data_IF_861076397060
#
_entry.id   IF_861076397060
#
_cell.length_a   1.000
_cell.length_b   1.000
_cell.length_c   1.000
_cell.angle_alpha   90.00
_cell.angle_beta   90.00
_cell.angle_gamma   90.00
#
_symmetry.space_group_name_H-M   'P 1'
#
loop_
_entity.id
_entity.type
_entity.pdbx_description
1 polymer ?
#
# COMPACT_ATOMS: atom_id res chain seq x y z
N UNK A 1 -2.68 33.11 -13.75
CA UNK A 1 -2.40 32.70 -12.30
C UNK A 1 -2.44 30.70 -12.23
N UNK A 2 -1.53 30.07 -11.96
CA UNK A 2 -1.19 28.62 -11.72
C UNK A 2 -1.94 28.39 -11.07
N UNK A 3 -2.66 27.64 -10.70
CA UNK A 3 -3.83 27.36 -9.49
C UNK A 3 -2.86 26.37 -8.63
N UNK A 4 -3.25 26.85 -7.36
CA UNK A 4 -2.22 26.38 -6.17
C UNK A 4 -3.11 26.09 -5.21
N UNK A 5 -2.81 25.40 -3.99
CA UNK A 5 -3.33 25.07 -2.80
C UNK A 5 -2.38 24.75 -1.70
N UNK A 6 -2.27 25.25 -0.58
CA UNK A 6 -1.33 24.76 0.21
C UNK A 6 -1.39 22.90 0.91
N UNK A 7 -0.20 22.59 1.22
CA UNK A 7 -0.43 21.39 1.57
C UNK A 7 -0.88 21.17 3.08
N UNK A 8 -1.60 19.88 2.99
CA UNK A 8 -1.82 19.75 4.21
C UNK A 8 -0.70 19.06 5.16
N UNK A 9 -0.83 18.83 6.43
CA UNK A 9 0.00 18.21 7.48
C UNK A 9 0.88 16.12 7.25
N UNK A 10 -0.46 16.25 6.14
CA UNK A 10 0.17 14.63 5.89
C UNK A 10 0.66 14.53 4.34
N UNK A 11 0.11 15.63 3.83
CA UNK A 11 0.89 15.81 2.92
C UNK A 11 2.40 16.46 2.63
N UNK A 12 2.13 17.20 4.24
CA UNK A 12 3.91 17.87 4.01
C UNK A 12 4.94 16.78 4.89
N UNK A 13 4.40 15.30 5.36
CA UNK A 13 4.94 14.14 6.07
C UNK A 13 5.49 13.68 4.77
N UNK A 14 5.06 13.49 3.45
CA UNK A 14 5.55 12.62 2.10
C UNK A 14 6.40 13.71 1.66
N UNK A 15 5.91 14.90 2.29
CA UNK A 15 7.36 16.19 1.29
C UNK A 15 8.32 16.09 1.52
N UNK A 16 8.55 16.27 2.76
CA UNK A 16 10.06 15.62 3.86
C UNK A 16 10.60 14.64 3.84
N UNK A 17 9.76 12.99 3.63
CA UNK A 17 10.21 12.00 3.39
C UNK A 17 9.71 11.63 2.22
N UNK A 18 9.82 11.63 0.94
CA UNK A 18 9.74 11.26 -0.61
C UNK A 18 9.48 10.14 -0.48
N UNK A 19 8.02 9.15 0.02
CA UNK A 19 7.63 7.94 -0.70
C UNK A 19 7.15 8.04 -2.24
N UNK A 20 7.36 7.02 -3.06
CA UNK A 20 6.72 7.14 -4.02
C UNK A 20 6.29 5.81 -4.66
N UNK A 21 4.91 5.76 -5.26
CA UNK A 21 3.89 4.54 -5.69
C UNK A 21 4.33 4.26 -7.23
N UNK A 22 4.35 3.10 -7.29
CA UNK A 22 4.97 3.04 -8.69
C UNK A 22 3.71 2.05 -9.48
N UNK A 23 3.49 2.13 -10.38
CA UNK A 23 2.31 1.34 -11.53
C UNK A 23 3.17 0.58 -12.75
N UNK A 24 3.28 -0.06 -12.84
CA UNK A 24 3.84 -1.04 -14.07
C UNK A 24 3.01 -1.51 -14.84
N UNK A 25 2.31 -1.70 -16.16
CA UNK A 25 1.19 -2.62 -16.84
C UNK A 25 1.65 -2.69 -18.11
N UNK A 26 1.75 -4.19 -17.87
CA UNK A 26 1.54 -4.74 -19.35
C UNK A 26 0.54 -4.89 -20.20
N UNK A 27 0.51 -4.43 -21.38
CA UNK A 27 -0.74 -4.47 -22.65
C UNK A 27 -0.33 -5.78 -23.48
N UNK A 28 -1.37 -6.26 -24.26
CA UNK A 28 -1.42 -7.46 -24.85
C UNK A 28 -0.33 -6.97 -26.27
N UNK A 29 -0.40 -5.58 -26.51
CA UNK A 29 0.08 -5.21 -28.08
C UNK A 29 0.60 -3.86 -28.04
N UNK A 30 2.17 -3.44 -28.30
CA UNK A 30 2.59 -2.18 -28.35
C UNK A 30 1.93 -1.67 -28.92
N UNK A 31 0.87 -1.70 -29.44
CA UNK A 31 0.15 -0.29 -30.58
C UNK A 31 -1.49 0.16 -30.14
N UNK A 32 -1.14 -0.51 -28.13
CA UNK A 32 -2.10 0.22 -27.81
C UNK A 32 -1.34 1.31 -26.89
N UNK A 33 0.29 1.27 -26.69
CA UNK A 33 0.60 2.25 -25.77
C UNK A 33 0.44 3.73 -26.33
N UNK A 34 0.88 4.14 -26.98
CA UNK A 34 0.57 5.81 -27.72
C UNK A 34 -1.10 6.32 -26.83
N UNK A 35 -1.92 6.04 -27.32
CA UNK A 35 -3.08 6.35 -26.70
C UNK A 35 -3.19 5.83 -25.05
N UNK A 36 -2.94 5.04 -24.40
CA UNK A 36 -2.35 5.08 -22.95
C UNK A 36 -1.55 5.57 -22.70
N UNK A 37 -0.79 6.11 -23.07
CA UNK A 37 0.13 7.16 -22.63
C UNK A 37 -0.52 8.47 -22.70
N UNK A 38 -0.92 8.71 -23.96
CA UNK A 38 -2.18 9.99 -24.08
C UNK A 38 -3.38 10.29 -23.23
N UNK A 39 -3.63 9.27 -22.66
CA UNK A 39 -5.02 9.26 -21.66
C UNK A 39 -4.17 9.12 -20.44
N UNK A 40 -3.21 8.37 -20.17
CA UNK A 40 -2.52 8.96 -18.78
C UNK A 40 -2.08 10.61 -18.58
N UNK A 41 -1.39 11.17 -19.47
CA UNK A 41 -0.94 12.36 -19.94
C UNK A 41 -2.25 13.52 -19.47
N UNK A 42 -3.37 12.94 -19.93
CA UNK A 42 -4.74 13.93 -20.09
C UNK A 42 -5.31 13.36 -18.39
N UNK A 43 -5.18 12.74 -17.92
CA UNK A 43 -5.82 12.14 -16.62
C UNK A 43 -4.87 12.57 -15.70
N UNK A 44 -3.92 11.94 -15.67
CA UNK A 44 -3.33 12.18 -13.76
C UNK A 44 -2.60 13.61 -13.85
N UNK A 45 -3.13 13.87 -12.79
CA UNK A 45 -2.70 15.19 -12.55
C UNK A 45 -1.29 15.42 -11.53
N UNK A 46 -0.52 14.52 -11.41
CA UNK A 46 0.97 13.87 -10.75
C UNK A 46 1.83 14.59 -12.18
N UNK A 47 1.38 14.67 -13.23
CA UNK A 47 2.27 14.72 -14.70
C UNK A 47 2.47 16.52 -14.56
N UNK A 48 1.85 16.96 -13.75
CA UNK A 48 1.28 18.32 -13.92
C UNK A 48 1.48 19.33 -12.64
N UNK A 49 1.98 18.68 -11.63
CA UNK A 49 2.23 19.34 -10.38
C UNK A 49 3.38 19.09 -9.55
N UNK A 50 3.54 20.05 -9.01
CA UNK A 50 4.93 20.47 -8.51
C UNK A 50 4.87 20.83 -6.95
N UNK A 51 5.25 20.73 -5.92
CA UNK A 51 5.81 21.78 -4.91
C UNK A 51 6.94 22.74 -4.74
N UNK A 52 6.04 23.61 -4.45
CA UNK A 52 6.65 25.15 -4.47
C UNK A 52 6.09 25.76 -2.73
N UNK A 53 7.74 25.46 -2.03
CA UNK A 53 7.34 25.64 -0.44
C UNK A 53 6.28 24.91 0.25
N UNK A 54 5.64 25.45 0.59
CA UNK A 54 4.23 24.44 1.56
C UNK A 54 2.95 24.30 0.15
N UNK A 55 3.00 24.58 -1.14
CA UNK A 55 2.28 24.57 -2.00
C UNK A 55 2.23 23.73 -2.60
N UNK A 56 1.00 22.82 -3.20
CA UNK A 56 1.19 22.39 -4.52
C UNK A 56 0.79 23.31 -6.05
N UNK A 57 0.96 22.94 -7.16
CA UNK A 57 1.08 24.25 -7.89
C UNK A 57 1.08 23.31 -9.21
N UNK A 58 0.05 23.11 -9.93
CA UNK A 58 -0.23 22.58 -10.83
C UNK A 58 0.58 23.87 -12.70
N UNK A 59 1.05 23.27 -13.59
CA UNK A 59 1.88 23.66 -14.44
C UNK A 59 1.15 23.14 -15.70
N UNK A 60 2.19 23.84 -17.13
CA UNK A 60 1.70 23.38 -18.46
C UNK A 60 2.76 22.89 -18.42
N UNK A 61 3.60 22.23 -18.55
CA UNK A 61 5.30 21.60 -18.94
C UNK A 61 4.59 20.43 -18.79
N UNK A 62 5.05 19.99 -20.07
CA UNK A 62 5.13 18.57 -20.49
C UNK A 62 6.25 17.66 -20.04
N UNK A 63 5.92 16.34 -19.61
CA UNK A 63 7.13 16.06 -18.88
C UNK A 63 7.88 14.80 -20.49
N UNK A 64 8.92 14.67 -20.15
CA UNK A 64 9.29 13.52 -21.74
C UNK A 64 8.88 12.20 -20.75
N UNK A 65 8.96 11.46 -21.98
CA UNK A 65 8.57 10.10 -21.80
C UNK A 65 9.79 9.19 -21.62
N UNK A 66 10.47 8.45 -20.57
CA UNK A 66 11.32 8.07 -20.42
C UNK A 66 10.85 6.61 -21.34
N UNK A 67 12.70 5.83 -21.34
CA UNK A 67 12.68 4.69 -22.29
C UNK A 67 13.22 3.66 -21.04
N UNK A 68 12.40 2.50 -21.26
CA UNK A 68 12.82 1.22 -20.41
C UNK A 68 13.99 0.22 -20.90
N UNK A 69 15.03 0.45 -20.30
CA UNK A 69 16.29 -0.63 -21.05
C UNK A 69 15.30 -2.29 -21.25
N UNK A 70 15.65 -2.68 -22.65
CA UNK A 70 15.33 -3.81 -23.06
C UNK A 70 15.61 -5.00 -21.90
N UNK A 71 16.75 -5.03 -21.30
CA UNK A 71 17.26 -5.87 -20.36
C UNK A 71 16.21 -6.07 -19.30
N UNK A 72 15.24 -5.25 -18.73
CA UNK A 72 14.51 -5.47 -17.59
C UNK A 72 13.11 -6.49 -18.24
N UNK A 73 13.24 -7.42 -17.65
CA UNK A 73 11.70 -8.31 -18.37
C UNK A 73 10.75 -7.98 -17.22
N UNK A 74 11.01 -7.89 -16.01
CA UNK A 74 10.01 -8.24 -15.09
C UNK A 74 8.89 -6.86 -14.84
N UNK A 75 7.70 -6.57 -14.63
CA UNK A 75 6.93 -5.41 -14.16
C UNK A 75 7.66 -4.93 -12.82
N UNK A 76 7.71 -5.40 -11.50
CA UNK A 76 8.20 -5.16 -10.65
C UNK A 76 9.94 -4.28 -10.72
N UNK A 77 10.60 -5.31 -11.33
CA UNK A 77 12.38 -4.53 -11.59
C UNK A 77 11.86 -3.28 -12.55
N UNK A 78 11.05 -3.06 -13.48
CA UNK A 78 10.56 -1.76 -14.21
C UNK A 78 10.58 -0.96 -13.34
N UNK A 79 9.66 -1.33 -12.68
CA UNK A 79 9.22 -0.38 -11.23
C UNK A 79 10.24 0.16 -10.42
N UNK A 80 10.88 -0.68 -9.75
CA UNK A 80 11.96 -0.11 -9.58
C UNK A 80 13.23 0.71 -9.66
N UNK A 81 13.57 0.13 -11.30
CA UNK A 81 14.64 0.99 -12.13
C UNK A 81 13.52 2.27 -12.09
N UNK A 82 12.92 2.54 -12.38
CA UNK A 82 12.25 3.83 -12.87
C UNK A 82 12.51 4.16 -11.73
N UNK A 83 11.58 4.48 -10.53
CA UNK A 83 11.75 4.86 -9.15
C UNK A 83 13.59 5.00 -8.74
N UNK A 84 14.70 4.27 -8.96
CA UNK A 84 16.16 4.03 -8.36
C UNK A 84 16.06 5.38 -9.41
N UNK A 85 16.45 4.96 -10.65
CA UNK A 85 17.05 6.02 -11.83
C UNK A 85 16.64 7.23 -11.63
N UNK A 86 15.42 7.73 -12.17
CA UNK A 86 14.42 8.25 -12.69
C UNK A 86 13.34 9.11 -12.19
N UNK A 87 13.38 9.08 -10.82
CA UNK A 87 12.19 9.91 -10.13
C UNK A 87 12.84 11.47 -10.10
N UNK A 88 11.67 11.83 -10.58
CA UNK A 88 12.05 13.70 -10.77
C UNK A 88 12.09 14.18 -9.01
N UNK A 89 12.77 15.30 -8.93
CA UNK A 89 12.23 16.37 -7.62
C UNK A 89 10.98 16.53 -7.34
N UNK A 90 10.63 16.57 -6.52
CA UNK A 90 9.20 17.19 -5.59
C UNK A 90 9.33 18.19 -6.70
N UNK A 91 10.30 19.27 -6.69
CA UNK A 91 9.63 20.74 -7.01
C UNK A 91 9.98 20.54 -8.19
N UNK A 92 10.17 19.87 -8.97
CA UNK A 92 10.01 19.73 -10.91
C UNK A 92 8.45 19.13 -11.15
N UNK A 93 8.88 18.12 -10.51
CA UNK A 93 7.28 16.85 -11.10
C UNK A 93 6.70 16.06 -10.13
N UNK A 94 5.48 15.55 -10.06
CA UNK A 94 4.92 14.52 -8.44
C UNK A 94 4.70 13.50 -9.59
N UNK A 95 4.78 13.18 -10.92
CA UNK A 95 5.01 11.99 -12.03
C UNK A 95 5.73 12.01 -12.80
N UNK A 96 6.17 10.80 -13.37
CA UNK A 96 6.68 10.63 -14.45
C UNK A 96 6.23 9.07 -15.14
N UNK A 97 6.57 8.78 -16.40
CA UNK A 97 6.19 7.95 -17.37
C UNK A 97 7.49 7.61 -18.28
N UNK A 98 6.93 5.93 -18.04
CA UNK A 98 8.34 5.45 -18.99
C UNK A 98 7.23 4.44 -19.91
N UNK A 99 7.90 3.69 -20.82
CA UNK A 99 7.73 3.53 -22.40
C UNK A 99 8.38 2.33 -22.60
N UNK A 100 8.48 1.41 -23.18
CA UNK A 100 9.26 0.00 -23.79
C UNK A 100 8.02 -0.84 -24.27
N UNK A 101 8.37 -1.20 -25.61
CA UNK A 101 7.24 -2.23 -26.25
C UNK A 101 5.87 -2.28 -25.76
N UNK A 102 5.32 -3.19 -25.31
CA UNK A 102 4.01 -3.44 -24.58
C UNK A 102 3.85 -3.27 -23.06
N UNK A 103 5.08 -2.90 -22.57
CA UNK A 103 5.22 -2.13 -21.14
C UNK A 103 5.39 -0.69 -20.91
N UNK A 104 4.48 0.29 -19.79
CA UNK A 104 4.24 1.52 -19.47
C UNK A 104 4.95 1.52 -18.06
N UNK A 105 5.50 1.99 -17.39
CA UNK A 105 5.47 2.83 -16.06
C UNK A 105 5.22 3.63 -15.62
N UNK A 106 4.78 3.67 -14.72
CA UNK A 106 4.02 5.28 -14.01
C UNK A 106 4.94 5.48 -12.23
N UNK A 107 5.67 6.47 -11.92
CA UNK A 107 6.20 6.20 -10.75
C UNK A 107 5.66 7.85 -10.18
N UNK A 108 4.97 7.69 -9.34
CA UNK A 108 4.37 8.61 -8.65
C UNK A 108 4.58 8.86 -7.11
N UNK A 109 4.67 10.63 -6.83
CA UNK A 109 5.06 10.53 -5.29
C UNK A 109 3.42 10.34 -4.80
N UNK A 110 3.41 10.27 -3.10
CA UNK A 110 2.60 9.42 -2.36
C UNK A 110 1.81 10.51 -1.92
N UNK A 111 2.51 11.82 -1.68
CA UNK A 111 1.10 12.90 -1.95
C UNK A 111 0.25 13.02 -2.28
N UNK A 112 0.33 12.43 -3.50
CA UNK A 112 -0.78 12.92 -4.65
C UNK A 112 -1.45 11.42 -4.92
N UNK A 113 -1.06 10.59 -4.53
CA UNK A 113 -1.38 9.13 -4.86
C UNK A 113 -1.58 8.08 -3.58
N UNK A 114 -2.06 6.51 -3.59
CA UNK A 114 -2.30 5.61 -3.04
C UNK A 114 -2.13 4.23 -4.26
N UNK A 115 -2.41 3.65 -2.75
CA UNK A 115 -2.43 1.58 -3.30
C UNK A 115 -4.30 1.97 -4.63
N UNK A 116 -5.22 2.88 -3.73
CA UNK A 116 -6.53 2.79 -4.11
C UNK A 116 -6.53 3.85 -5.67
N UNK A 117 -5.68 4.61 -5.25
CA UNK A 117 -4.89 5.64 -6.91
C UNK A 117 -4.95 4.73 -7.95
N UNK A 118 -3.86 4.04 -7.61
CA UNK A 118 -3.40 2.70 -8.65
C UNK A 118 -4.55 2.25 -9.35
N UNK A 119 -5.36 1.48 -8.27
CA UNK A 119 -6.02 1.00 -8.13
C UNK A 119 -7.31 1.11 -9.55
N UNK A 120 -7.52 2.62 -9.36
CA UNK A 120 -8.12 3.22 -9.79
C UNK A 120 -7.65 3.57 -11.45
N UNK A 121 -6.55 3.89 -11.61
CA UNK A 121 -6.22 4.09 -13.21
C UNK A 121 -5.84 2.52 -13.83
N UNK A 122 -5.71 1.68 -13.24
CA UNK A 122 -5.92 0.06 -13.54
C UNK A 122 -7.19 -0.33 -14.33
N UNK A 123 -7.78 -0.19 -13.05
CA UNK A 123 -9.88 -0.61 -13.67
C UNK A 123 -10.49 0.44 -14.53
N UNK A 124 -10.09 1.80 -14.58
CA UNK A 124 -10.49 2.90 -15.18
C UNK A 124 -10.11 3.74 -16.78
N UNK A 125 -8.47 2.88 -16.92
CA UNK A 125 -7.90 3.71 -18.00
C UNK A 125 -8.07 3.44 -19.23
N UNK A 126 -8.47 2.06 -19.35
CA UNK A 126 -8.87 1.53 -20.58
C UNK A 126 -10.08 2.06 -21.12
N UNK A 127 -11.47 2.87 -20.52
CA UNK A 127 -12.48 3.34 -20.84
C UNK A 127 -12.28 5.06 -20.42
N UNK A 128 -11.41 5.18 -20.63
CA UNK A 128 -9.99 6.63 -21.24
C UNK A 128 -10.15 6.67 -22.69
N UNK A 129 -9.62 5.45 -22.72
CA UNK A 129 -8.96 5.69 -24.08
C UNK A 129 -10.20 6.38 -25.35
N UNK A 130 -9.63 7.25 -26.64
CA UNK A 130 -10.41 8.09 -26.75
C UNK A 130 -11.21 9.10 -26.64
N UNK A 131 -11.62 9.33 -25.43
CA UNK A 131 -12.14 10.25 -24.62
C UNK A 131 -11.42 11.61 -24.98
N UNK A 132 -11.89 12.38 -25.39
CA UNK A 132 -11.69 13.73 -24.85
C UNK A 132 -12.06 14.49 -22.97
N UNK A 133 -11.59 13.55 -22.84
CA UNK A 133 -11.44 13.97 -20.83
C UNK A 133 -11.09 15.55 -20.59
N UNK A 134 -9.89 16.05 -21.33
CA UNK A 134 -9.57 17.18 -21.09
C UNK A 134 -10.70 18.69 -22.04
N UNK A 135 -10.87 19.51 -21.31
CA UNK A 135 -11.11 20.81 -21.59
C UNK A 135 -10.23 21.56 -21.38
N UNK A 136 -9.56 22.09 -22.75
CA UNK A 136 -8.40 23.04 -22.39
C UNK A 136 -8.19 24.27 -22.08
N UNK A 137 -9.43 24.51 -20.91
CA UNK A 137 -9.73 25.92 -20.40
C UNK A 137 -9.41 25.96 -18.92
N UNK A 138 -8.08 27.24 -18.76
CA UNK A 138 -7.92 27.13 -17.33
C UNK A 138 -8.50 27.05 -16.15
N UNK A 139 -9.89 27.52 -16.26
CA UNK A 139 -10.62 26.86 -15.63
C UNK A 139 -10.75 25.74 -14.37
N UNK A 140 -11.09 24.46 -15.82
CA UNK A 140 -10.70 23.20 -15.65
C UNK A 140 -9.60 22.48 -14.98
N UNK A 141 -8.43 23.36 -15.52
CA UNK A 141 -7.36 23.09 -14.79
C UNK A 141 -7.12 23.35 -13.44
N UNK A 142 -8.04 24.42 -12.88
CA UNK A 142 -7.88 24.84 -11.48
C UNK A 142 -8.87 23.74 -10.83
N UNK A 143 -9.59 23.16 -11.57
CA UNK A 143 -10.44 21.99 -11.26
C UNK A 143 -9.68 20.77 -10.80
N UNK A 144 -8.44 20.55 -11.24
CA UNK A 144 -7.56 19.51 -11.35
C UNK A 144 -6.45 19.10 -9.97
N UNK A 145 -6.36 20.12 -8.91
CA UNK A 145 -6.00 20.05 -7.70
C UNK A 145 -6.58 19.62 -6.73
N UNK A 146 -5.26 17.97 -6.39
CA UNK A 146 -6.31 16.97 -6.09
C UNK A 146 -6.69 17.57 -4.62
N UNK A 147 -7.31 17.03 -4.17
CA UNK A 147 -8.06 17.49 -3.05
C UNK A 147 -7.44 17.08 -1.68
N UNK A 148 -7.25 17.80 -0.84
CA UNK A 148 -6.75 17.86 0.89
C UNK A 148 -7.82 16.85 1.39
N UNK A 149 -6.99 15.33 2.15
CA UNK A 149 -7.99 14.96 2.69
C UNK A 149 -8.19 15.44 4.43
N UNK A 150 -7.40 16.25 4.55
CA UNK A 150 -8.28 17.32 5.73
C UNK A 150 -9.11 18.01 5.43
N UNK A 151 -9.32 18.58 3.99
CA UNK A 151 -10.24 19.44 3.41
C UNK A 151 -11.83 18.58 3.55
N UNK A 152 -11.23 17.54 3.00
CA UNK A 152 -12.05 16.75 2.84
C UNK A 152 -12.86 15.69 4.33
N UNK A 153 -12.25 15.89 5.13
CA UNK A 153 -12.63 15.15 6.67
C UNK A 153 -12.47 16.20 7.64
N UNK A 154 -12.35 17.06 7.71
CA UNK A 154 -12.34 18.59 8.47
C UNK A 154 -13.20 18.45 10.18
N UNK A 155 -14.16 18.38 9.43
CA UNK A 155 -15.13 17.76 10.95
C UNK A 155 -14.75 16.82 11.84
N UNK A 156 -14.98 15.49 10.54
CA UNK A 156 -14.77 14.37 11.51
C UNK A 156 -12.86 14.29 12.12
N UNK A 157 -11.98 15.09 11.87
CA UNK A 157 -10.59 14.73 12.12
C UNK A 157 -10.74 15.63 13.61
N UNK A 158 -11.19 16.76 13.39
CA UNK A 158 -11.65 17.68 14.60
C UNK A 158 -11.98 17.52 15.86
N UNK A 159 -13.34 16.31 15.63
CA UNK A 159 -13.85 15.50 16.37
C UNK A 159 -12.68 14.70 17.46
N UNK A 160 -11.54 14.22 16.56
CA UNK A 160 -10.32 12.62 16.67
C UNK A 160 -9.18 13.70 17.45
N UNK A 161 -9.62 15.35 17.48
CA UNK A 161 -8.24 16.07 18.08
C UNK A 161 -7.54 15.42 19.50
N UNK A 162 -8.68 15.04 20.48
CA UNK A 162 -8.37 14.52 22.05
C UNK A 162 -8.15 13.40 21.50
N UNK A 163 -8.11 12.29 20.90
CA UNK A 163 -7.85 10.55 21.00
C UNK A 163 -6.34 10.79 20.58
N UNK A 164 -6.18 9.25 21.94
CA UNK A 164 -5.22 9.32 21.51
C UNK A 164 -4.61 7.99 20.02
N UNK A 165 -3.78 8.23 19.82
CA UNK A 165 -3.20 7.32 19.02
C UNK A 165 -1.97 6.70 18.68
N UNK A 166 -1.45 5.44 18.44
CA UNK A 166 -0.03 5.22 18.62
C UNK A 166 0.17 4.91 16.81
N UNK A 167 0.98 5.42 16.41
CA UNK A 167 1.37 4.72 15.57
C UNK A 167 2.16 3.43 15.23
N UNK A 168 2.10 2.50 14.22
CA UNK A 168 2.40 0.81 14.57
C UNK A 168 3.59 0.42 15.03
N UNK A 169 4.73 1.47 15.16
CA UNK A 169 6.09 1.11 15.39
C UNK A 169 6.01 2.15 17.21
N UNK A 170 4.97 2.54 17.76
CA UNK A 170 5.23 2.85 18.94
C UNK A 170 4.12 1.67 19.86
N UNK A 171 2.51 1.52 18.67
CA UNK A 171 1.53 0.68 19.34
C UNK A 171 2.27 -0.67 20.21
N UNK A 172 2.06 -1.16 21.05
CA UNK A 172 2.48 -2.73 22.08
C UNK A 172 1.48 -3.43 21.38
N UNK A 173 0.41 -3.11 20.63
CA UNK A 173 -0.36 -4.26 20.63
C UNK A 173 -0.08 -4.71 18.98
N UNK A 174 0.81 -4.18 18.46
CA UNK A 174 0.87 -4.62 17.17
C UNK A 174 2.37 -5.90 17.65
N UNK A 175 2.04 -7.06 16.19
CA UNK A 175 2.87 -7.75 16.39
C UNK A 175 4.23 -7.43 15.76
N UNK A 176 5.69 -7.84 16.06
CA UNK A 176 7.15 -7.47 15.99
C UNK A 176 7.97 -8.50 15.14
N UNK A 177 8.44 -7.82 14.03
CA UNK A 177 9.90 -8.72 13.55
C UNK A 177 10.76 -8.13 14.95
N UNK A 178 11.21 -9.05 15.39
CA UNK A 178 12.49 -9.42 16.34
C UNK A 178 14.06 -10.15 15.28
N UNK A 179 14.50 -9.02 14.65
CA UNK A 179 15.47 -9.30 13.80
C UNK A 179 16.80 -9.99 14.56
N UNK A 180 17.54 -10.96 13.90
CA UNK A 180 17.76 -12.06 14.63
C UNK A 180 19.40 -11.54 13.78
N UNK A 181 19.49 -11.85 12.73
CA UNK A 181 20.89 -11.24 11.70
C UNK A 181 21.41 -10.24 12.19
N UNK A 182 22.69 -9.56 11.80
CA UNK A 182 23.52 -7.92 12.16
C UNK A 182 22.80 -7.67 10.44
N UNK A 183 22.23 -6.62 10.61
CA UNK A 183 21.78 -5.56 9.22
C UNK A 183 23.26 -5.53 8.45
N UNK A 184 22.76 -5.06 7.20
CA UNK A 184 23.85 -4.81 6.55
C UNK A 184 23.48 -3.44 5.17
N UNK A 185 23.49 -2.36 5.99
CA UNK A 185 23.24 -1.12 5.39
C UNK A 185 23.57 -1.43 3.49
N UNK A 186 23.30 -1.22 2.65
CA UNK A 186 24.22 -1.39 1.40
C UNK A 186 22.88 -0.29 0.20
N UNK A 187 21.74 -0.40 0.20
CA UNK A 187 20.49 0.26 0.16
C UNK A 187 20.05 1.92 0.38
N UNK A 188 19.82 2.73 -0.38
CA UNK A 188 19.40 3.88 0.18
C UNK A 188 17.68 4.14 0.09
N UNK A 189 17.04 3.16 -0.72
CA UNK A 189 15.70 3.27 -0.45
C UNK A 189 15.44 1.65 0.34
N UNK A 190 13.85 1.88 0.59
CA UNK A 190 13.53 0.88 1.13
C UNK A 190 13.38 -0.18 0.15
N UNK A 191 13.52 -1.62 0.54
CA UNK A 191 13.61 -3.00 -0.25
C UNK A 191 12.27 -3.76 0.26
N UNK A 192 12.01 -4.64 -0.79
CA UNK A 192 11.17 -5.39 -0.50
C UNK A 192 10.91 -7.28 -1.33
N UNK A 193 10.62 -7.99 0.03
CA UNK A 193 10.45 -9.65 -0.31
C UNK A 193 9.12 -9.71 -1.28
N UNK A 194 8.88 -10.00 -2.56
CA UNK A 194 7.83 -10.27 -3.12
C UNK A 194 7.57 -11.65 -3.37
N UNK A 195 6.39 -11.99 -3.26
CA UNK A 195 5.77 -13.43 -4.06
C UNK A 195 4.53 -13.29 -4.94
N UNK A 196 4.24 -14.23 -5.16
CA UNK A 196 2.95 -13.98 -6.49
C UNK A 196 2.32 -16.35 -5.94
N UNK A 197 1.43 -15.55 -5.72
CA UNK A 197 0.22 -16.80 -5.71
C UNK A 197 -1.07 -16.81 -6.07
N UNK A 198 -1.37 -18.17 -6.92
CA UNK A 198 -2.68 -17.97 -7.18
C UNK A 198 -3.76 -18.21 -6.13
N UNK A 199 -4.85 -17.75 -6.59
CA UNK A 199 -5.96 -17.59 -5.66
C UNK A 199 -6.35 -18.51 -5.48
N UNK A 200 -6.73 -19.57 -6.71
CA UNK A 200 -6.94 -21.33 -6.34
C UNK A 200 -6.34 -21.80 -5.11
N UNK A 201 -5.10 -21.43 -4.78
CA UNK A 201 -3.94 -21.98 -4.32
C UNK A 201 -4.52 -21.53 -2.48
N UNK A 202 -4.73 -20.38 -2.41
CA UNK A 202 -4.81 -20.06 -1.16
C UNK A 202 -5.86 -21.03 0.16
N UNK A 203 -5.51 -20.98 1.20
CA UNK A 203 -6.27 -21.62 2.48
C UNK A 203 -7.63 -21.43 2.41
N UNK A 204 -8.01 -20.21 2.16
CA UNK A 204 -9.34 -19.82 2.43
C UNK A 204 -10.21 -20.07 1.08
N UNK A 205 -9.12 -20.62 0.06
CA UNK A 205 -10.32 -20.77 -1.38
C UNK A 205 -10.65 -22.57 -1.13
N UNK A 206 -9.48 -22.93 -0.75
CA UNK A 206 -9.33 -24.32 -0.53
C UNK A 206 -10.61 -25.18 0.11
N UNK A 207 -10.26 -24.45 1.69
CA UNK A 207 -11.67 -24.63 2.35
C UNK A 207 -13.03 -24.07 2.26
N UNK A 208 -13.44 -23.10 1.45
CA UNK A 208 -14.72 -22.96 0.97
C UNK A 208 -15.41 -23.96 0.30
N UNK A 209 -16.48 -23.68 1.02
CA UNK A 209 -17.45 -24.56 0.25
C UNK A 209 -17.82 -24.43 -1.23
N UNK A 210 -17.61 -23.28 -1.55
CA UNK A 210 -18.38 -22.60 -3.06
C UNK A 210 -16.80 -22.27 -3.70
N UNK A 211 -15.45 -22.92 -3.62
CA UNK A 211 -14.50 -22.39 -3.71
C UNK A 211 -14.24 -20.70 -3.93
N UNK A 212 -15.29 -19.61 -3.62
CA UNK A 212 -14.80 -18.18 -3.24
C UNK A 212 -13.97 -17.84 -2.44
N UNK A 213 -13.33 -16.75 -2.70
CA UNK A 213 -12.25 -15.73 -1.94
C UNK A 213 -13.51 -15.29 -0.71
N UNK A 214 -13.31 -15.75 0.70
CA UNK A 214 -13.77 -14.85 2.21
C UNK A 214 -12.68 -14.87 2.73
N UNK A 215 -12.57 -13.86 3.31
CA UNK A 215 -12.02 -13.45 4.53
C UNK A 215 -10.49 -13.29 4.37
N UNK A 216 -9.89 -12.30 3.07
CA UNK A 216 -8.92 -12.59 2.69
C UNK A 216 -8.09 -11.38 3.36
N UNK A 217 -8.35 -10.33 4.53
CA UNK A 217 -8.13 -9.45 4.78
C UNK A 217 -7.73 -10.57 6.24
N UNK A 218 -8.75 -11.27 6.76
CA UNK A 218 -8.83 -11.96 7.98
C UNK A 218 -7.54 -13.03 8.39
N UNK A 219 -6.71 -13.32 6.66
CA UNK A 219 -6.63 -14.63 6.34
C UNK A 219 -4.89 -13.64 6.28
N UNK A 220 -4.90 -12.23 5.94
CA UNK A 220 -3.65 -11.79 5.79
C UNK A 220 -3.03 -11.49 7.60
N UNK A 221 -4.01 -11.02 8.12
CA UNK A 221 -4.01 -10.76 9.56
C UNK A 221 -3.43 -11.86 10.19
N UNK A 222 -3.86 -13.13 9.81
CA UNK A 222 -3.52 -14.54 10.94
C UNK A 222 -1.91 -14.55 10.28
N UNK A 223 -1.88 -14.41 8.82
CA UNK A 223 -0.29 -15.09 8.15
C UNK A 223 0.44 -14.11 8.87
N UNK A 224 0.25 -12.84 9.24
CA UNK A 224 1.53 -11.81 9.52
C UNK A 224 1.77 -12.44 10.93
N UNK A 225 0.48 -12.67 11.84
CA UNK A 225 0.61 -12.58 12.98
C UNK A 225 1.53 -14.09 13.82
N UNK A 226 0.67 -14.99 12.83
CA UNK A 226 1.90 -16.63 13.08
C UNK A 226 3.27 -16.36 12.43
N UNK A 227 2.92 -15.95 11.57
CA UNK A 227 4.71 -15.84 10.96
C UNK A 227 5.42 -15.41 11.83
N UNK A 228 5.55 -14.04 12.11
CA UNK A 228 6.15 -13.36 13.44
C UNK A 228 6.33 -14.22 14.34
N UNK A 229 5.10 -14.61 14.99
CA UNK A 229 5.42 -15.05 16.38
C UNK A 229 6.31 -16.74 16.27
N UNK A 230 5.89 -17.37 14.89
CA UNK A 230 6.98 -18.21 14.99
C UNK A 230 8.65 -17.99 14.38
N UNK A 231 8.45 -16.69 13.61
CA UNK A 231 9.68 -16.21 13.34
C UNK A 231 10.76 -16.29 14.91
N UNK A 232 10.16 -15.74 15.76
CA UNK A 232 10.62 -15.03 16.89
C UNK A 232 11.02 -16.02 17.72
N UNK A 233 10.03 -16.94 17.89
CA UNK A 233 10.09 -18.04 18.60
C UNK A 233 11.36 -18.80 18.24
N UNK A 234 11.30 -19.55 16.96
CA UNK A 234 12.26 -20.30 16.24
C UNK A 234 13.63 -19.87 16.53
N UNK A 235 13.86 -18.23 16.70
CA UNK A 235 14.89 -17.39 16.92
C UNK A 235 14.93 -17.00 18.54
N UNK A 236 14.21 -17.49 19.43
CA UNK A 236 14.47 -17.56 20.26
C UNK A 236 14.04 -15.86 21.65
N UNK A 237 13.55 -15.30 20.79
CA UNK A 237 12.89 -13.86 21.19
C UNK A 237 11.67 -14.03 21.77
N UNK A 238 11.22 -13.23 22.89
CA UNK A 238 9.92 -12.75 22.92
C UNK A 238 8.88 -11.78 22.11
N UNK A 239 8.04 -12.39 21.89
CA UNK A 239 6.65 -11.72 20.93
C UNK A 239 6.42 -10.80 21.45
N UNK A 240 6.19 -9.66 20.81
CA UNK A 240 5.41 -8.34 21.42
C UNK A 240 3.95 -8.30 20.44
N UNK A 241 3.18 -7.74 20.82
CA UNK A 241 1.81 -7.88 20.55
C UNK A 241 1.62 -8.83 19.27
N UNK A 242 -0.09 -9.18 18.96
CA UNK A 242 -0.84 -9.83 18.58
C UNK A 242 -1.59 -9.30 17.49
N UNK A 243 -1.17 -8.32 16.39
CA UNK A 243 -2.25 -7.35 15.97
C UNK A 243 -1.28 -7.07 14.83
N UNK A 244 -1.92 -6.06 13.54
CA UNK A 244 -1.53 -5.04 12.48
C UNK A 244 -2.05 -3.99 12.21
N UNK A 245 -1.24 -2.86 11.99
CA UNK A 245 -1.99 -2.11 11.92
C UNK A 245 -2.37 -1.79 10.20
N UNK A 246 -3.57 -1.49 10.20
CA UNK A 246 -4.28 -1.88 8.96
C UNK A 246 -5.02 -0.86 8.43
N UNK A 247 -4.02 -0.49 7.12
CA UNK A 247 -4.66 1.02 6.16
C UNK A 247 -5.89 0.79 5.91
N UNK A 248 -6.47 1.65 5.81
CA UNK A 248 -8.15 2.01 5.25
C UNK A 248 -8.07 2.92 4.16
N UNK A 249 -8.48 2.87 3.05
CA UNK A 249 -9.28 3.69 2.58
C UNK A 249 -10.21 4.59 3.01
N UNK A 250 -10.18 6.07 3.09
CA UNK A 250 -10.94 7.30 3.60
C UNK A 250 -12.32 6.96 2.14
N UNK A 251 -11.59 6.83 0.99
CA UNK A 251 -12.67 7.55 -0.01
C UNK A 251 -14.61 7.24 0.21
N UNK A 252 -14.71 5.32 1.24
CA UNK A 252 -16.17 5.35 1.04
C UNK A 252 -16.44 6.39 1.95
N UNK A 253 -16.18 7.55 2.91
CA UNK A 253 -16.45 8.02 4.05
C UNK A 253 -17.10 9.92 3.06
N UNK A 254 -16.26 9.71 1.88
CA UNK A 254 -16.18 11.19 1.05
C UNK A 254 -17.72 11.75 1.23
N UNK A 255 -18.35 13.21 1.36
CA UNK A 255 -19.26 13.60 1.63
C UNK A 255 -19.87 14.67 0.18
N UNK A 256 -20.94 15.03 0.21
CA UNK A 256 -21.18 15.82 -0.94
C UNK A 256 -20.71 16.06 -2.13
N UNK A 257 -19.99 17.23 -2.24
CA UNK A 257 -19.01 17.51 -3.71
C UNK A 257 -17.82 16.53 -3.53
N UNK A 258 -17.75 16.07 -2.80
CA UNK A 258 -16.17 15.56 -2.62
C UNK A 258 -16.50 14.08 -2.95
N UNK A 259 -17.38 13.51 -2.41
CA UNK A 259 -18.12 11.92 -3.35
C UNK A 259 -18.96 12.10 -4.93
N UNK A 260 -19.17 13.15 -5.16
CA UNK A 260 -19.23 13.33 -6.96
C UNK A 260 -18.40 13.64 -7.22
N UNK A 261 -17.22 14.41 -7.12
CA UNK A 261 -16.04 14.66 -7.23
C UNK A 261 -14.82 13.00 -7.58
N UNK A 262 -14.85 13.00 -6.67
CA UNK A 262 -14.32 11.16 -6.82
C UNK A 262 -15.21 10.16 -8.04
N UNK A 263 -16.43 10.27 -7.77
CA UNK A 263 -16.91 9.34 -8.75
C UNK A 263 -16.64 9.41 -10.50
N UNK A 264 -16.33 11.10 -10.34
CA UNK A 264 -16.34 11.43 -11.93
C UNK A 264 -14.84 11.69 -12.13
N UNK A 265 -13.85 12.02 -11.00
CA UNK A 265 -12.38 11.80 -11.17
C UNK A 265 -11.97 11.17 -10.28
N UNK A 266 -11.75 9.72 -10.31
CA UNK A 266 -11.51 9.05 -9.29
C UNK A 266 -9.77 8.94 -8.79
N UNK A 267 -8.94 9.57 -10.07
CA UNK A 267 -8.25 10.05 -9.71
C UNK A 267 -7.63 11.20 -9.37
N UNK A 268 -8.18 12.26 -9.14
CA UNK A 268 -8.00 13.39 -8.61
C UNK A 268 -8.25 14.05 -6.92
N UNK A 269 -8.24 12.56 -6.33
CA UNK A 269 -8.32 12.19 -5.12
C UNK A 269 -7.17 11.58 -4.84
N UNK A 270 -6.07 12.55 -4.31
CA UNK A 270 -4.98 12.32 -4.00
C UNK A 270 -4.93 11.21 -3.27
N UNK A 271 -3.37 10.64 -2.18
CA UNK A 271 -3.72 10.50 -0.56
C UNK A 271 -4.92 10.34 -0.17
N UNK A 272 -5.36 9.36 -0.15
CA UNK A 272 -6.52 9.14 0.90
C UNK A 272 -6.92 8.11 2.10
N UNK A 273 -5.69 7.23 2.37
CA UNK A 273 -6.09 6.56 3.46
C UNK A 273 -5.33 7.01 4.17
N UNK A 274 -6.05 5.92 5.61
CA UNK A 274 -5.62 6.22 7.37
C UNK A 274 -4.91 4.69 7.92
N UNK A 275 -4.55 4.26 8.86
CA UNK A 275 -4.24 3.04 9.67
C UNK A 275 -5.24 2.77 11.30
N UNK A 276 -5.54 1.97 11.24
CA UNK A 276 -6.18 1.67 12.66
C UNK A 276 -6.12 0.27 12.88
N UNK A 277 -5.16 0.33 13.99
CA UNK A 277 -5.11 -1.16 14.84
C UNK A 277 -5.76 -2.12 14.67
N UNK A 278 -5.73 -3.53 14.45
CA UNK A 278 -6.28 -4.24 14.63
C UNK A 278 -5.59 -5.84 15.43
N UNK A 279 -6.32 -5.81 16.65
CA UNK A 279 -5.28 -6.85 17.64
C UNK A 279 -6.58 -8.03 18.28
N UNK A 280 -5.85 -9.03 18.71
CA UNK A 280 -6.47 -9.93 19.81
C UNK A 280 -6.87 -9.88 20.55
N UNK A 281 -5.87 -8.51 21.53
CA UNK A 281 -6.11 -7.45 22.80
C UNK A 281 -5.93 -8.50 24.19
N UNK A 282 -4.44 -9.67 23.60
CA UNK A 282 -4.27 -10.30 24.70
C UNK A 282 -3.19 -11.32 23.92
N UNK A 283 -2.26 -12.12 25.11
CA UNK A 283 -1.61 -13.25 24.29
C UNK A 283 -2.23 -14.33 23.74
N UNK A 284 -1.49 -14.72 22.62
CA UNK A 284 -2.74 -16.00 21.88
C UNK A 284 -2.34 -17.06 22.64
N UNK A 285 -3.83 -17.63 22.65
CA UNK A 285 -4.49 -19.02 23.15
C UNK A 285 -4.10 -19.92 22.07
N UNK A 286 -3.15 -20.99 22.36
CA UNK A 286 -2.49 -21.84 21.52
C UNK A 286 -3.88 -22.97 21.09
N UNK A 287 -5.01 -22.55 21.70
CA UNK A 287 -6.42 -23.69 21.43
C UNK A 287 -7.28 -22.79 20.43
N UNK A 288 -6.86 -21.76 19.77
CA UNK A 288 -8.01 -20.57 19.75
C UNK A 288 -7.70 -21.23 17.99
N UNK A 289 -8.95 -21.61 17.57
CA UNK A 289 -8.93 -21.43 16.06
C UNK A 289 -8.35 -20.60 14.95
N UNK A 290 -7.97 -20.34 14.77
CA UNK A 290 -7.56 -19.13 13.49
C UNK A 290 -8.65 -17.84 13.11
N UNK A 291 -9.92 -18.57 13.17
CA UNK A 291 -11.25 -17.59 12.51
C UNK A 291 -11.77 -17.07 14.19
N UNK A 292 -11.64 -17.49 15.06
CA UNK A 292 -11.72 -17.12 16.64
C UNK A 292 -10.90 -15.56 16.74
N UNK A 293 -9.66 -16.28 16.10
CA UNK A 293 -8.77 -14.64 16.55
C UNK A 293 -8.99 -13.53 15.64
N UNK A 294 -8.99 -14.05 14.17
CA UNK A 294 -9.87 -12.94 13.16
C UNK A 294 -10.90 -12.50 12.89
N UNK A 295 -11.98 -12.90 13.55
CA UNK A 295 -13.32 -12.73 13.85
C UNK A 295 -13.40 -11.69 15.11
N UNK A 296 -12.35 -11.82 16.50
CA UNK A 296 -11.93 -10.60 17.17
C UNK A 296 -11.91 -9.48 16.62
N UNK A 297 -10.48 -9.53 15.64
CA UNK A 297 -9.81 -8.53 15.21
C UNK A 297 -10.56 -8.07 13.89
N UNK A 298 -11.44 -8.80 13.34
CA UNK A 298 -12.88 -8.05 12.36
C UNK A 298 -13.38 -7.05 12.72
N UNK A 299 -14.55 -8.07 14.38
CA UNK A 299 -15.28 -6.90 15.09
C UNK A 299 -14.37 -5.76 16.01
N UNK A 300 -13.78 -5.76 16.30
CA UNK A 300 -12.95 -4.50 16.61
C UNK A 300 -12.72 -3.33 15.33
N UNK A 301 -12.18 -3.89 14.29
CA UNK A 301 -12.22 -3.23 13.06
C UNK A 301 -13.26 -2.54 12.78
N UNK A 302 -14.70 -3.05 12.80
CA UNK A 302 -15.89 -2.37 12.45
C UNK A 302 -15.74 -1.62 14.21
N UNK A 303 -15.72 -1.88 14.94
CA UNK A 303 -16.73 -1.32 16.25
C UNK A 303 -15.74 -0.02 15.64
N UNK A 304 -14.26 0.24 15.77
CA UNK A 304 -13.01 1.00 15.80
C UNK A 304 -13.50 1.98 14.41
N UNK A 305 -14.33 1.49 13.27
CA UNK A 305 -14.68 2.16 12.26
C UNK A 305 -16.02 3.15 12.59
N UNK A 306 -17.24 2.88 13.21
CA UNK A 306 -17.85 3.29 13.89
C UNK A 306 -17.70 4.08 14.63
N UNK A 307 -16.87 4.25 15.35
CA UNK A 307 -16.19 5.11 16.57
C UNK A 307 -15.39 6.51 15.79
N UNK A 308 -15.01 6.02 14.33
CA UNK A 308 -14.69 7.16 13.53
C UNK A 308 -12.85 7.47 14.17
N UNK A 309 -12.81 5.81 14.08
CA UNK A 309 -11.31 5.73 14.48
C UNK A 309 -10.82 6.22 13.09
N UNK A 310 -10.71 5.73 11.87
CA UNK A 310 -10.12 5.73 10.55
C UNK A 310 -9.85 7.39 10.29
N UNK A 311 -10.18 8.06 11.52
CA UNK A 311 -10.18 9.68 11.28
C UNK A 311 -8.72 10.38 12.06
N UNK A 312 -8.17 9.33 13.49
CA UNK A 312 -7.16 9.38 14.38
C UNK A 312 -5.53 9.56 13.82
N UNK A 313 -5.70 8.98 13.11
CA UNK A 313 -3.99 8.94 12.33
C UNK A 313 -4.32 10.22 11.62
N UNK A 314 -5.18 11.24 11.35
CA UNK A 314 -5.09 12.70 10.43
C UNK A 314 -4.63 13.56 11.91
N UNK A 315 -5.80 13.16 12.81
CA UNK A 315 -5.87 14.14 13.92
C UNK A 315 -4.29 13.82 14.45
N UNK A 316 -4.22 12.71 14.75
CA UNK A 316 -2.58 12.70 15.21
C UNK A 316 -1.03 13.41 14.15
N UNK A 317 -1.64 13.43 13.28
CA UNK A 317 -0.35 14.03 12.55
C UNK A 317 -0.73 15.51 12.64
N UNK A 318 -1.89 15.93 12.91
CA UNK A 318 -1.62 17.35 13.38
C UNK A 318 -0.74 17.68 14.61
N UNK A 319 -1.03 16.65 15.25
CA UNK A 319 -0.46 17.14 16.82
C UNK A 319 1.02 16.59 16.73
N UNK A 320 1.51 15.73 16.02
CA UNK A 320 3.11 16.07 15.22
C UNK A 320 3.61 16.72 15.10
N UNK A 321 2.86 18.29 14.69
CA UNK A 321 3.48 19.54 15.37
C UNK A 321 3.60 19.88 16.36
N UNK A 322 3.22 19.49 17.59
CA UNK A 322 3.56 19.90 19.29
C UNK A 322 4.51 19.23 19.51
N UNK A 323 5.26 17.84 18.82
CA UNK A 323 6.08 17.06 19.33
C UNK A 323 6.10 16.01 20.50
N UNK A 324 4.84 15.74 20.10
CA UNK A 324 4.08 14.60 20.79
C UNK A 324 4.77 13.53 20.12
N UNK A 325 5.65 13.00 20.69
CA UNK A 325 5.90 11.39 20.08
C UNK A 325 5.75 10.38 21.23
N UNK A 326 5.04 9.15 21.10
CA UNK A 326 5.21 8.20 21.91
C UNK A 326 6.74 7.16 21.75
N UNK A 327 6.63 6.56 22.99
CA UNK A 327 8.36 5.37 22.82
C UNK A 327 8.25 4.82 21.92
N UNK A 328 9.31 4.21 20.84
CA UNK A 328 9.19 3.48 20.00
C UNK A 328 9.38 2.36 20.75
N UNK A 329 8.42 1.32 20.25
CA UNK A 329 8.37 -0.33 21.09
C UNK A 329 9.82 -1.04 20.18
N UNK A 330 10.50 -2.25 20.95
CA UNK A 330 10.88 -2.70 20.47
C UNK A 330 10.97 -3.58 19.60
N UNK A 331 12.00 -4.05 18.50
CA UNK A 331 11.74 -4.90 16.60
C UNK A 331 10.51 -3.63 15.64
N UNK A 332 10.48 -4.37 14.76
CA UNK A 332 10.00 -3.85 13.85
C UNK A 332 8.61 -3.78 13.74
N UNK A 333 7.61 -3.25 14.23
CA UNK A 333 6.06 -3.12 14.08
C UNK A 333 5.55 -3.37 12.69
N UNK A 334 4.89 -4.05 12.09
CA UNK A 334 4.10 -4.50 11.24
C UNK A 334 2.06 -3.84 10.51
N UNK A 335 2.56 -3.00 9.42
CA UNK A 335 1.30 -2.42 9.22
C UNK A 335 1.04 -3.30 7.41
N UNK A 336 -0.19 -3.57 7.62
CA UNK A 336 -1.13 -4.10 6.81
C UNK A 336 -1.78 -3.09 5.81
N UNK A 337 -1.16 -3.32 4.70
CA UNK A 337 -1.73 -2.25 3.20
C UNK A 337 -2.28 -3.16 2.23
N UNK A 338 -3.61 -3.58 1.97
CA UNK A 338 -4.45 -4.20 1.33
C UNK A 338 -5.19 -3.62 0.21
N UNK A 339 -4.98 -3.34 -1.08
CA UNK A 339 -5.29 -2.26 -2.03
C UNK A 339 -6.85 -3.15 -2.24
N UNK A 340 -6.61 -4.72 -2.19
CA UNK A 340 -7.76 -5.45 -2.40
C UNK A 340 -7.74 -5.83 -3.73
N UNK A 341 -8.92 -6.69 -4.64
CA UNK A 341 -9.08 -6.86 -5.77
C UNK A 341 -9.17 -5.51 -6.82
N UNK A 342 -7.83 -5.88 -8.03
CA UNK A 342 -8.28 -5.38 -9.19
C UNK A 342 -8.17 -5.38 -9.84
N UNK A 343 -9.12 -5.82 -10.85
CA UNK A 343 -10.09 -6.38 -11.76
C UNK A 343 -9.35 -5.17 -13.10
N UNK A 344 -8.71 -6.08 -14.01
CA UNK A 344 -7.91 -6.35 -15.49
C UNK A 344 -9.16 -6.51 -16.33
N UNK A 345 -9.10 -5.51 -17.39
CA UNK A 345 -9.36 -5.85 -18.57
C UNK A 345 -8.55 -5.41 -19.56
N UNK A 346 -9.21 -6.13 -21.45
CA UNK A 346 -8.39 -6.43 -22.00
C UNK A 346 -7.99 -4.41 -22.77
N UNK A 347 -7.13 -4.02 -22.97
CA UNK A 347 -5.52 -4.71 -23.35
C UNK A 347 -4.99 -5.37 -22.38
N UNK A 348 -4.97 -4.20 -20.93
CA UNK A 348 -4.36 -4.87 -19.68
C UNK A 348 -4.02 -6.38 -19.75
N UNK A 349 -2.88 -6.79 -19.96
CA UNK A 349 -2.52 -8.33 -19.46
C UNK A 349 -2.29 -8.74 -17.93
N UNK A 350 -0.93 -7.38 -17.57
CA UNK A 350 -0.48 -7.75 -15.80
C UNK A 350 -0.47 -6.58 -15.74
N UNK A 351 -0.10 -6.27 -14.34
CA UNK A 351 0.19 -4.80 -13.49
C UNK A 351 0.79 -5.53 -12.81
N UNK A 352 2.09 -4.44 -12.25
CA UNK A 352 2.49 -4.53 -10.79
C UNK A 352 2.34 -2.94 -9.61
N UNK A 353 2.01 -3.34 -8.78
CA UNK A 353 1.86 -1.81 -8.23
C UNK A 353 3.34 -2.11 -6.87
N UNK A 354 3.87 -0.75 -6.60
CA UNK A 354 4.77 -1.10 -5.32
C UNK A 354 5.03 0.81 -4.67
N UNK A 355 5.67 0.41 -3.72
CA UNK A 355 5.92 1.75 -3.07
C UNK A 355 7.50 1.59 -2.90
N UNK A 356 8.37 2.39 -2.93
CA UNK A 356 9.49 2.84 -2.50
C UNK A 356 9.90 4.34 -1.46
N UNK A 357 10.32 4.05 -0.19
CA UNK A 357 10.57 5.58 0.39
C UNK A 357 12.02 5.69 0.40
N UNK A 358 12.34 6.42 1.23
CA UNK A 358 14.26 6.32 1.86
C UNK A 358 14.43 4.90 2.66
N UNK A 359 15.42 4.57 2.72
CA UNK A 359 15.46 3.60 3.79
C UNK A 359 15.57 3.89 5.16
N UNK A 360 15.56 5.30 5.58
CA UNK A 360 15.96 5.66 6.95
C UNK A 360 14.23 6.38 6.88
N UNK A 361 13.27 5.95 6.16
CA UNK A 361 11.64 6.81 6.24
C UNK A 361 10.75 6.36 7.45
N UNK A 362 10.78 4.75 8.39
CA UNK A 362 10.05 4.56 9.27
C UNK A 362 11.06 3.78 10.17
N UNK A 363 11.17 3.16 11.16
CA UNK A 363 11.21 1.98 11.91
C UNK A 363 10.41 0.69 11.88
N UNK A 364 9.71 0.34 10.85
CA UNK A 364 8.98 -0.69 11.05
C UNK A 364 8.70 -1.21 9.79
N UNK A 365 7.79 -2.20 9.41
CA UNK A 365 7.97 -3.13 8.21
C UNK A 365 6.08 -2.62 7.95
N UNK A 366 5.76 -3.17 6.35
CA UNK A 366 4.79 -2.84 5.49
C UNK A 366 4.35 -3.90 4.62
N UNK A 367 3.37 -5.33 4.86
CA UNK A 367 2.86 -5.68 3.87
C UNK A 367 1.88 -5.11 3.07
N UNK A 368 2.12 -5.21 1.77
CA UNK A 368 1.51 -4.34 1.02
C UNK A 368 1.07 -5.82 0.45
N UNK A 369 -0.27 -5.60 -0.03
CA UNK A 369 -0.81 -6.52 -0.81
C UNK A 369 -1.98 -5.98 -1.48
N UNK A 370 -2.25 -6.77 -3.05
CA UNK A 370 -3.20 -6.61 -4.15
C UNK A 370 -3.40 -7.70 -4.79
N UNK A 371 -4.68 -8.26 -5.55
CA UNK A 371 -4.80 -9.33 -6.09
C UNK A 371 -5.34 -8.75 -7.33
N UNK A 372 -4.79 -9.74 -8.40
CA UNK A 372 -5.01 -9.36 -9.84
C UNK A 372 -6.32 -10.27 -10.42
N UNK A 373 -7.30 -9.93 -10.69
CA UNK A 373 -8.47 -10.46 -11.47
C UNK A 373 -8.92 -10.44 -12.81
N UNK A 374 -8.67 -11.20 -13.62
CA UNK A 374 -8.46 -11.52 -14.88
C UNK A 374 -10.04 -11.73 -15.20
N UNK A 375 -10.75 -11.44 -16.25
CA UNK A 375 -11.90 -11.52 -16.67
C UNK A 375 -12.41 -13.37 -16.86
N UNK A 376 -11.59 -13.54 -17.33
CA UNK A 376 -11.72 -15.03 -17.71
C UNK A 376 -10.84 -16.13 -16.50
N UNK A 377 -10.28 -15.37 -14.83
CA UNK A 377 -9.94 -15.49 -14.36
C UNK A 377 -8.91 -16.86 -14.59
N UNK A 378 -8.32 -16.68 -15.34
CA UNK A 378 -7.17 -18.10 -15.93
C UNK A 378 -5.79 -17.57 -15.26
N UNK A 379 -5.49 -16.47 -14.46
CA UNK A 379 -4.74 -16.17 -14.20
C UNK A 379 -4.84 -15.16 -12.55
N UNK A 380 -6.16 -15.42 -12.42
CA UNK A 380 -6.03 -14.93 -11.01
C UNK A 380 -4.97 -15.62 -9.91
N UNK A 381 -4.49 -13.61 -9.36
CA UNK A 381 -3.20 -14.10 -8.59
C UNK A 381 -3.35 -13.45 -7.21
N UNK A 382 -2.47 -13.36 -6.09
CA UNK A 382 -2.32 -12.25 -4.85
C UNK A 382 -1.05 -12.51 -5.27
N UNK A 383 -0.49 -11.31 -4.84
CA UNK A 383 0.89 -10.41 -4.69
C UNK A 383 1.18 -9.96 -3.24
N UNK A 384 2.14 -9.95 -2.29
CA UNK A 384 2.38 -10.09 -1.41
C UNK A 384 3.74 -9.15 -1.31
N UNK A 385 3.85 -8.18 -0.75
CA UNK A 385 5.30 -7.44 -0.53
C UNK A 385 5.70 -7.22 0.92
N UNK A 386 6.58 -7.42 1.82
CA UNK A 386 6.92 -7.21 2.52
C UNK A 386 7.97 -6.19 2.20
N UNK A 387 7.70 -4.79 2.69
CA UNK A 387 8.33 -3.63 2.70
C UNK A 387 8.99 -3.39 3.98
N UNK A 388 10.47 -3.55 3.69
CA UNK A 388 11.38 -2.91 4.60
C UNK A 388 13.06 -2.43 4.57
N UNK A 389 13.70 -1.77 5.10
CA UNK A 389 14.65 -1.20 5.19
C UNK A 389 15.92 -2.50 5.71
N UNK A 390 16.86 -2.37 4.67
CA UNK A 390 17.81 -2.98 5.46
C UNK A 390 19.43 -2.24 6.27
N UNK A 391 18.80 -1.08 6.41
CA UNK A 391 19.40 -0.64 7.97
C UNK A 391 18.78 -1.53 9.47
N UNK A 392 17.48 -1.81 9.40
CA UNK A 392 16.45 -2.60 10.35
C UNK A 392 16.27 -3.79 10.21
N UNK A 393 16.33 -4.68 9.22
CA UNK A 393 16.41 -5.77 9.15
C UNK A 393 17.49 -6.36 8.46
N UNK A 394 17.89 -7.44 8.15
CA UNK A 394 18.40 -8.28 7.37
C UNK A 394 17.61 -9.01 6.20
N UNK A 395 17.98 -8.65 5.02
CA UNK A 395 17.25 -9.44 3.48
C UNK A 395 17.01 -10.81 4.11
N UNK A 396 17.97 -11.49 4.74
CA UNK A 396 17.48 -13.14 4.94
C UNK A 396 16.45 -13.25 5.93
N UNK A 397 16.85 -12.54 6.67
CA UNK A 397 15.27 -12.68 8.16
C UNK A 397 13.55 -12.37 7.47
N UNK A 398 14.14 -10.52 6.20
CA UNK A 398 13.06 -10.33 5.75
C UNK A 398 12.50 -11.45 4.73
N UNK A 399 13.05 -12.41 4.18
CA UNK A 399 12.72 -13.34 2.72
C UNK A 399 12.19 -14.53 3.88
N UNK A 400 13.10 -15.03 4.65
CA UNK A 400 12.05 -16.05 5.81
C UNK A 400 11.07 -15.80 6.25
N UNK A 401 10.60 -14.08 6.97
CA UNK A 401 9.40 -13.75 7.27
C UNK A 401 8.44 -13.88 6.27
N UNK A 402 8.49 -12.84 5.03
CA UNK A 402 8.00 -12.84 4.10
C UNK A 402 7.36 -14.04 2.65
N UNK A 403 8.60 -15.15 3.11
CA UNK A 403 8.32 -16.39 2.76
C UNK A 403 6.93 -17.26 3.66
N UNK A 404 7.06 -17.17 5.03
CA UNK A 404 6.21 -17.81 5.71
C UNK A 404 5.03 -17.00 5.74
N UNK A 405 4.62 -15.85 5.79
CA UNK A 405 3.52 -15.36 5.15
C UNK A 405 2.88 -16.02 3.93
N UNK A 406 3.55 -15.74 3.50
CA UNK A 406 2.58 -16.35 1.73
C UNK A 406 2.61 -17.79 2.10
N UNK A 407 3.38 -18.52 2.57
CA UNK A 407 3.07 -20.26 2.88
C UNK A 407 1.91 -20.18 3.61
N UNK A 408 1.88 -19.47 4.87
CA UNK A 408 1.00 -18.85 5.51
C UNK A 408 -0.42 -19.26 4.85
N UNK A 409 -0.69 -17.77 3.78
CA UNK A 409 -1.44 -17.29 3.25
C UNK A 409 -2.02 -19.17 2.53
N UNK A 410 -1.26 -19.90 2.16
CA UNK A 410 -1.84 -20.77 0.82
C UNK A 410 -2.12 -22.59 2.16
N UNK A 411 -1.43 -22.72 3.23
CA UNK A 411 -1.60 -23.61 3.77
C UNK A 411 -2.48 -23.34 5.76
N UNK A 412 -2.57 -22.71 6.32
CA UNK A 412 -2.73 -22.06 7.07
C UNK A 412 -4.45 -21.93 6.94
N UNK A 413 -5.34 -22.35 7.37
CA UNK A 413 -7.04 -22.21 7.26
C UNK A 413 -7.44 -21.71 8.42
N UNK A 414 -8.81 -21.42 8.50
CA UNK A 414 -9.40 -21.38 9.25
C UNK A 414 -9.84 -21.66 10.56
N UNK A 415 -10.02 -22.94 10.34
CA UNK A 415 -9.74 -24.28 11.42
C UNK A 415 -8.30 -24.78 11.55
N UNK A 416 -7.38 -24.33 11.47
CA UNK A 416 -6.09 -24.65 12.10
C UNK A 416 -6.02 -23.82 13.56
N UNK A 417 -5.51 -24.59 14.83
CA UNK A 417 -4.97 -24.21 15.51
C UNK A 417 -4.26 -23.04 15.57
N UNK A 418 -3.75 -22.12 16.60
CA UNK A 418 -3.27 -20.97 16.31
C UNK A 418 -1.28 -22.11 16.95
N UNK A 419 -1.68 -22.95 18.01
CA UNK A 419 -0.07 -23.53 18.11
C UNK A 419 0.35 -24.63 17.21
N UNK A 420 -0.78 -25.07 16.24
CA UNK A 420 -0.05 -26.35 15.21
C UNK A 420 0.11 -25.28 14.53
N UNK A 421 -0.30 -24.20 13.96
CA UNK A 421 -0.01 -23.10 12.44
C UNK A 421 1.52 -22.68 13.01
N UNK A 422 1.90 -22.32 14.39
CA UNK A 422 2.74 -21.44 14.67
C UNK A 422 4.21 -23.06 14.55
N UNK A 423 3.68 -24.11 14.81
CA UNK A 423 4.96 -25.17 14.84
C UNK A 423 5.16 -25.47 13.14
N UNK A 424 3.70 -25.40 12.31
CA UNK A 424 4.10 -25.61 10.65
C UNK A 424 4.91 -24.05 10.64
N UNK A 425 4.92 -22.95 10.59
CA UNK A 425 5.91 -22.35 10.18
C UNK A 425 7.30 -22.34 10.46
N UNK A 426 7.41 -22.49 12.06
CA UNK A 426 9.11 -22.46 12.37
C UNK A 426 9.62 -23.57 11.78
N UNK A 427 8.83 -24.93 11.31
CA UNK A 427 9.16 -26.06 10.38
C UNK A 427 9.61 -25.54 8.94
N UNK A 428 8.85 -24.85 8.45
CA UNK A 428 8.81 -23.31 7.13
C UNK A 428 10.08 -23.08 7.15
N UNK A 429 10.47 -21.98 8.41
CA UNK A 429 11.66 -21.02 8.62
C UNK A 429 12.68 -22.01 8.71
N UNK A 430 12.65 -23.11 9.18
CA UNK A 430 13.70 -24.27 9.75
C UNK A 430 14.72 -24.67 8.56
N UNK A 431 13.77 -25.08 7.23
CA UNK A 431 13.53 -25.64 6.35
C UNK A 431 14.53 -24.77 4.87
N UNK A 432 14.22 -23.69 4.70
CA UNK A 432 14.30 -22.46 4.37
C UNK A 432 15.61 -21.39 4.68
N UNK A 433 16.34 -21.62 6.21
CA UNK A 433 17.66 -20.67 6.16
C UNK A 433 18.56 -21.82 6.14
#
# INVERSE_FOLDING_TARGET
MLASRKLDLLEMMFASSPCWIQLSIELEDERYVPQFVESLQKSLPGLRMKMNADEIIIHNKEQPILQIPKEIKKLNEVSNWHCINHTPSIHEVLASIAVRDNIISINHNHVCSDGTYLKNIVEKIVDQIGKNLRSNNEADLKNLLPQSGFAAFKQSVDNQMNSIYYFYNEDPFISRIMPHRPIQPSHQTGIYELFESKISDLAIVKNSKDGKVKGMTESLWASIILSIEAFNQYNNKTSMGHGASTVVSLRPYLSGKFAEFNEKFPWHVGYQCSAIRTSTDGPLNMNDKISDITGKMRSQLMSKIQQGEQFKFMAATRRLQSGMFYPQQPGLGIELSNVGPVRIKRPIKDFYMGSLGPADAAGGCCLFTYSTICEDHSHDKIRTQLLYSDRDMNPIDAKLVAGAIDFALREIGPENSVGDSIEILKQYIKENE
#
